data_IF_180294161769
#
_entry.id   IF_180294161769
#
_cell.length_a   1.000
_cell.length_b   1.000
_cell.length_c   1.000
_cell.angle_alpha   90.00
_cell.angle_beta   90.00
_cell.angle_gamma   90.00
#
_symmetry.space_group_name_H-M   'P 1'
#
loop_
_entity.id
_entity.type
_entity.pdbx_description
1 polymer ?
#
# COMPACT_ATOMS: atom_id res chain seq x y z
N UNK A 1 -10.25 -1.33 72.36
CA UNK A 1 -8.88 -0.96 70.84
C UNK A 1 -9.40 -1.31 69.43
N UNK A 2 -10.55 -0.69 68.84
CA UNK A 2 -10.76 -1.13 67.54
C UNK A 2 -11.63 0.19 66.84
N UNK A 3 -10.46 0.62 66.52
CA UNK A 3 -10.76 1.94 65.39
C UNK A 3 -9.55 2.94 64.87
N UNK A 4 -9.24 1.58 63.89
CA UNK A 4 -8.06 2.68 62.61
C UNK A 4 -8.88 1.41 61.39
N UNK A 5 -9.18 0.87 60.87
CA UNK A 5 -8.86 0.10 59.95
C UNK A 5 -10.23 0.65 58.76
N UNK A 6 -10.75 1.57 58.95
CA UNK A 6 -11.70 1.67 57.98
C UNK A 6 -11.38 3.13 57.02
N UNK A 7 -10.45 3.73 57.14
CA UNK A 7 -9.82 5.12 56.31
C UNK A 7 -9.06 4.71 54.92
N UNK A 8 -8.45 3.70 55.15
CA UNK A 8 -7.43 3.02 53.97
C UNK A 8 -8.33 2.66 52.75
N UNK A 9 -9.40 1.49 52.82
CA UNK A 9 -9.84 1.33 51.93
C UNK A 9 -10.23 2.05 50.94
N UNK A 10 -10.78 3.24 51.76
CA UNK A 10 -12.07 4.25 50.49
C UNK A 10 -10.92 5.13 49.91
N UNK A 11 -9.60 5.55 50.14
CA UNK A 11 -8.26 6.54 49.67
C UNK A 11 -7.95 5.65 48.00
N UNK A 12 -8.25 4.24 48.07
CA UNK A 12 -7.74 3.29 46.80
C UNK A 12 -8.73 2.99 46.24
N UNK A 13 -9.73 2.89 46.57
CA UNK A 13 -10.92 3.05 45.50
C UNK A 13 -11.25 4.27 44.48
N UNK A 14 -10.74 5.52 45.31
CA UNK A 14 -11.16 6.79 44.73
C UNK A 14 -9.99 7.02 43.25
N UNK A 15 -8.46 6.34 43.48
CA UNK A 15 -7.59 6.90 42.81
C UNK A 15 -7.48 5.49 41.37
N UNK A 16 -8.04 4.89 41.49
CA UNK A 16 -7.92 3.79 40.58
C UNK A 16 -9.64 4.11 39.52
N UNK A 17 -10.46 4.99 39.98
CA UNK A 17 -11.65 5.05 38.80
C UNK A 17 -10.76 6.65 38.22
N UNK A 18 -9.45 7.09 38.54
CA UNK A 18 -9.06 8.30 37.80
C UNK A 18 -8.90 7.88 36.52
N UNK A 19 -7.86 6.59 36.61
CA UNK A 19 -6.84 6.23 35.39
C UNK A 19 -7.87 5.84 34.61
N UNK A 20 -8.97 5.47 34.59
CA UNK A 20 -9.82 4.76 33.35
C UNK A 20 -10.85 6.32 32.46
N UNK A 21 -10.47 7.76 32.74
CA UNK A 21 -11.81 8.24 32.21
C UNK A 21 -10.51 8.85 31.11
N UNK A 22 -9.23 8.60 30.61
CA UNK A 22 -8.18 9.35 29.51
C UNK A 22 -8.29 8.48 28.61
N UNK A 23 -9.27 7.28 27.81
CA UNK A 23 -8.98 7.30 26.81
C UNK A 23 -9.93 7.00 25.65
N UNK A 24 -11.03 7.98 25.91
CA UNK A 24 -12.34 8.01 25.45
C UNK A 24 -12.37 9.66 24.60
N UNK A 25 -11.22 10.06 24.10
CA UNK A 25 -11.27 11.09 23.46
C UNK A 25 -10.42 11.84 22.33
N UNK A 26 -10.14 10.80 21.55
CA UNK A 26 -9.75 11.32 20.43
C UNK A 26 -9.80 10.51 19.04
N UNK A 27 -11.26 10.50 18.34
CA UNK A 27 -12.03 10.01 17.46
C UNK A 27 -12.46 10.39 15.97
N UNK A 28 -12.99 11.91 16.28
CA UNK A 28 -14.01 12.71 15.50
C UNK A 28 -13.31 13.19 14.10
N UNK A 29 -11.71 13.64 14.87
CA UNK A 29 -11.30 14.19 13.48
C UNK A 29 -10.19 13.69 12.67
N UNK A 30 -9.89 12.52 13.59
CA UNK A 30 -8.71 11.61 12.87
C UNK A 30 -8.98 11.07 11.08
N UNK A 31 -9.51 10.83 11.16
CA UNK A 31 -10.22 10.11 10.19
C UNK A 31 -10.62 11.17 8.55
N UNK A 32 -10.51 12.07 8.38
CA UNK A 32 -10.11 13.36 6.65
C UNK A 32 -8.64 13.00 6.94
N UNK A 33 -7.46 12.75 7.36
CA UNK A 33 -6.16 12.89 7.38
C UNK A 33 -5.69 11.54 6.94
N UNK A 34 -4.76 11.35 5.69
CA UNK A 34 -4.19 9.77 5.64
C UNK A 34 -3.30 9.36 6.77
N UNK A 35 -2.52 10.19 7.26
CA UNK A 35 -1.99 9.57 8.69
C UNK A 35 -2.05 9.33 9.59
N UNK A 36 -3.16 9.81 10.14
CA UNK A 36 -3.65 9.86 11.08
C UNK A 36 -5.12 8.60 10.85
N UNK A 37 -5.52 8.22 9.68
CA UNK A 37 -6.27 7.48 9.29
C UNK A 37 -5.62 5.95 9.62
N UNK A 38 -4.37 6.14 8.82
CA UNK A 38 -3.55 5.23 8.75
C UNK A 38 -2.60 4.65 10.02
N UNK A 39 -2.47 5.35 10.90
CA UNK A 39 -2.50 5.25 12.50
C UNK A 39 -3.62 4.51 13.29
N UNK A 40 -4.77 4.85 12.67
CA UNK A 40 -5.92 4.46 13.89
C UNK A 40 -5.80 2.89 13.03
N UNK A 41 -5.74 2.60 11.88
CA UNK A 41 -6.10 1.31 10.94
C UNK A 41 -5.47 0.11 10.45
N UNK A 42 -4.11 0.60 11.17
CA UNK A 42 -2.76 0.08 10.98
C UNK A 42 -2.41 -0.79 9.40
N UNK A 43 -3.32 -1.34 8.74
CA UNK A 43 -2.78 -2.46 7.75
C UNK A 43 -4.36 -2.28 7.01
N UNK A 44 -4.24 -1.70 5.28
CA UNK A 44 -5.28 -1.74 4.79
C UNK A 44 -4.64 -1.67 3.79
N UNK A 45 -5.31 -2.36 2.30
CA UNK A 45 -5.27 -1.80 0.92
C UNK A 45 -5.53 -1.10 0.39
N UNK A 46 -6.22 -0.20 0.54
CA UNK A 46 -6.96 0.94 0.06
C UNK A 46 -7.70 1.52 1.32
N UNK A 47 -8.42 2.94 1.06
CA UNK A 47 -9.29 3.81 2.50
C UNK A 47 -10.41 3.00 2.34
N UNK A 48 -10.77 2.55 3.56
CA UNK A 48 -12.71 2.11 3.28
C UNK A 48 -13.21 3.23 3.80
N UNK A 49 -14.69 3.00 4.28
CA UNK A 49 -15.53 3.87 4.53
C UNK A 49 -15.25 4.69 5.20
N UNK A 50 -14.52 4.36 6.62
CA UNK A 50 -14.24 5.16 8.02
C UNK A 50 -13.07 6.43 7.55
N UNK A 51 -12.38 6.32 6.12
CA UNK A 51 -11.99 7.84 5.61
C UNK A 51 -13.24 8.35 5.00
N UNK A 52 -12.76 10.02 5.14
CA UNK A 52 -13.62 10.52 5.16
C UNK A 52 -12.84 12.37 4.50
N UNK A 53 -11.78 12.11 4.08
CA UNK A 53 -10.66 12.99 3.54
C UNK A 53 -11.05 12.70 2.28
N UNK A 54 -10.16 13.89 1.11
CA UNK A 54 -10.05 13.67 0.01
C UNK A 54 -9.58 12.49 -0.29
N UNK A 55 -9.90 11.50 -1.83
CA UNK A 55 -9.35 10.52 -1.74
C UNK A 55 -8.07 10.56 -2.32
N UNK A 56 -7.57 11.67 -2.79
CA UNK A 56 -6.06 11.94 -3.00
C UNK A 56 -6.02 13.23 -2.46
N UNK A 57 -5.61 13.17 -1.59
CA UNK A 57 -5.10 14.60 -0.68
C UNK A 57 -3.63 15.44 -1.78
N UNK A 58 -3.66 16.82 -1.92
CA UNK A 58 -2.92 17.65 -2.68
C UNK A 58 -1.52 17.43 -2.12
N UNK A 59 -1.19 17.32 -0.89
CA UNK A 59 0.29 16.73 -0.26
C UNK A 59 0.85 15.79 -0.63
N UNK A 60 -0.24 14.45 -1.36
CA UNK A 60 0.06 13.38 -2.07
C UNK A 60 0.91 13.81 -2.94
N UNK A 61 0.03 14.61 -3.99
CA UNK A 61 0.38 14.85 -5.37
C UNK A 61 1.85 15.21 -5.43
N UNK A 62 2.40 16.48 -4.38
CA UNK A 62 3.72 16.95 -4.25
C UNK A 62 4.68 16.12 -4.02
N UNK A 63 4.44 14.96 -2.84
CA UNK A 63 5.09 14.01 -2.87
C UNK A 63 5.23 13.21 -4.15
N UNK A 64 4.18 12.94 -5.00
CA UNK A 64 4.60 12.48 -5.64
C UNK A 64 5.15 12.20 -7.24
N UNK A 65 5.04 13.64 -7.35
CA UNK A 65 5.48 14.24 -8.56
C UNK A 65 6.31 15.65 -7.95
N UNK A 66 7.32 15.85 -9.00
CA UNK A 66 7.97 17.72 -9.32
C UNK A 66 6.91 18.83 -9.42
N UNK A 67 7.07 19.78 -9.19
CA UNK A 67 6.41 20.84 -9.67
C UNK A 67 5.81 20.94 -10.82
N UNK A 68 7.23 20.95 -12.11
CA UNK A 68 7.20 20.73 -13.22
C UNK A 68 5.76 19.75 -13.41
N UNK A 69 5.94 18.76 -13.57
CA UNK A 69 5.37 17.79 -13.95
C UNK A 69 3.77 17.62 -12.99
N UNK A 70 3.55 18.21 -12.23
CA UNK A 70 2.14 18.42 -11.82
C UNK A 70 1.66 20.03 -13.08
N UNK A 71 2.61 20.58 -13.39
CA UNK A 71 2.11 21.57 -14.32
C UNK A 71 2.10 21.36 -15.78
N UNK A 72 2.70 20.23 -16.22
CA UNK A 72 2.82 20.04 -17.66
C UNK A 72 1.69 18.62 -17.52
N UNK A 73 0.77 18.11 -16.66
CA UNK A 73 -0.14 17.42 -16.43
C UNK A 73 -1.39 18.42 -16.80
N UNK A 74 -1.19 19.19 -15.51
CA UNK A 74 -2.66 20.21 -15.68
C UNK A 74 -2.82 20.71 -17.17
N UNK A 75 -1.51 21.47 -17.49
CA UNK A 75 -1.87 21.85 -18.85
C UNK A 75 -2.04 21.41 -20.19
N UNK A 76 -2.18 19.91 -20.18
CA UNK A 76 -2.29 19.23 -20.83
C UNK A 76 -3.91 18.43 -20.60
N UNK A 77 -4.51 19.19 -19.78
CA UNK A 77 -5.62 19.10 -19.14
C UNK A 77 -6.30 17.53 -18.16
N UNK A 78 -4.94 16.67 -17.84
CA UNK A 78 -4.89 15.73 -16.91
C UNK A 78 -4.76 15.92 -15.61
N UNK A 79 -5.85 15.17 -14.48
CA UNK A 79 -5.61 15.55 -13.21
C UNK A 79 -4.67 14.82 -12.34
N UNK A 80 -3.59 15.33 -12.28
CA UNK A 80 -2.71 14.34 -11.76
C UNK A 80 -3.08 13.18 -10.26
N UNK A 81 -3.62 13.41 -9.57
CA UNK A 81 -4.37 12.38 -8.96
C UNK A 81 -4.94 11.30 -9.14
N UNK A 82 -5.12 11.65 -10.47
CA UNK A 82 -5.79 10.17 -10.60
C UNK A 82 -5.14 8.72 -11.36
N UNK A 83 -3.81 9.38 -11.07
CA UNK A 83 -2.39 8.38 -11.49
C UNK A 83 -1.87 7.94 -9.74
N UNK A 84 -2.63 8.23 -8.85
CA UNK A 84 -2.14 7.75 -7.38
C UNK A 84 -3.05 7.21 -6.90
N UNK A 85 -2.20 6.02 -6.42
CA UNK A 85 -3.47 5.39 -5.23
C UNK A 85 -2.38 5.27 -4.18
N UNK A 86 -3.08 5.28 -2.82
CA UNK A 86 -2.53 5.01 -1.48
C UNK A 86 -3.07 4.10 -0.33
N UNK A 87 -2.67 3.18 0.23
CA UNK A 87 -2.62 2.49 1.29
C UNK A 87 -1.95 2.71 2.06
N UNK A 88 -2.68 1.49 3.46
CA UNK A 88 -1.72 1.85 5.29
C UNK A 88 -0.65 0.48 5.12
N UNK A 89 0.67 0.67 5.52
CA UNK A 89 1.15 -0.81 5.98
C UNK A 89 2.07 0.39 7.22
N UNK A 90 1.31 -1.07 8.30
CA UNK A 90 1.54 -0.58 9.69
C UNK A 90 1.79 0.62 10.45
N UNK A 91 0.72 1.13 10.12
CA UNK A 91 0.37 2.61 10.13
C UNK A 91 0.83 3.49 9.51
N UNK A 92 1.70 3.47 8.79
CA UNK A 92 2.46 4.12 8.15
C UNK A 92 1.41 4.47 6.31
N UNK A 93 1.34 5.79 5.85
CA UNK A 93 0.72 6.07 4.19
C UNK A 93 1.71 5.61 3.59
N UNK A 94 1.64 4.74 2.71
CA UNK A 94 2.31 4.45 1.03
C UNK A 94 1.24 4.76 -0.28
N UNK A 95 2.12 5.61 -0.67
CA UNK A 95 1.63 6.17 -2.50
C UNK A 95 2.27 5.57 -3.42
N UNK A 96 1.71 4.90 -4.63
CA UNK A 96 1.94 4.37 -5.69
C UNK A 96 1.57 5.24 -6.92
N UNK A 97 2.64 5.40 -7.67
CA UNK A 97 2.01 6.36 -9.09
C UNK A 97 1.61 5.13 -10.05
N UNK A 98 0.72 4.78 -10.64
CA UNK A 98 -0.19 4.05 -11.49
C UNK A 98 0.22 4.59 -12.70
N UNK A 99 1.03 3.82 -13.97
CA UNK A 99 1.08 4.30 -15.14
C UNK A 99 0.40 3.18 -15.55
N UNK A 100 -0.45 3.15 -17.20
CA UNK A 100 -0.42 2.26 -18.09
C UNK A 100 -0.58 0.83 -17.63
N UNK A 101 0.36 0.70 -17.06
CA UNK A 101 0.36 -0.90 -16.57
C UNK A 101 -0.19 -0.92 -15.12
N UNK A 102 -0.84 -1.94 -14.37
CA UNK A 102 -1.29 -2.13 -13.19
C UNK A 102 0.01 -2.65 -12.07
N UNK A 103 0.61 -1.39 -12.45
CA UNK A 103 2.17 -2.02 -11.25
C UNK A 103 1.88 -1.53 -9.90
N UNK A 104 0.52 -0.67 -9.20
CA UNK A 104 0.29 -0.71 -7.53
C UNK A 104 -0.35 -1.72 -7.11
N UNK A 105 -0.72 -2.86 -8.43
CA UNK A 105 -1.85 -3.57 -7.41
C UNK A 105 -0.88 -4.78 -6.94
N UNK A 106 -1.53 -6.01 -6.26
CA UNK A 106 -0.83 -7.31 -5.84
C UNK A 106 -0.11 -8.30 -6.97
N UNK A 107 1.68 -8.41 -6.36
CA UNK A 107 1.81 -9.07 -7.96
C UNK A 107 1.47 -11.00 -7.20
N UNK A 108 1.38 -11.21 -8.53
CA UNK A 108 1.61 -12.80 -8.28
C UNK A 108 3.05 -13.35 -7.59
N UNK A 109 3.04 -14.10 -6.97
CA UNK A 109 4.37 -14.86 -6.36
C UNK A 109 4.80 -16.31 -6.96
N UNK A 110 3.53 -16.47 -7.89
CA UNK A 110 3.12 -17.90 -8.21
C UNK A 110 4.99 -18.33 -9.55
N UNK A 111 5.75 -18.95 -9.54
CA UNK A 111 6.44 -19.16 -10.07
C UNK A 111 6.13 -20.58 -11.44
N UNK A 112 5.19 -20.31 -11.63
CA UNK A 112 4.21 -21.70 -12.42
C UNK A 112 4.21 -20.62 -13.76
N UNK A 113 4.42 -21.35 -14.88
CA UNK A 113 4.20 -20.58 -15.88
C UNK A 113 3.07 -20.72 -16.59
N UNK A 114 1.90 -19.69 -16.93
CA UNK A 114 0.90 -20.30 -17.81
C UNK A 114 0.95 -20.59 -19.30
N UNK A 115 -0.41 -21.12 -19.19
CA UNK A 115 -0.57 -21.58 -20.44
C UNK A 115 0.29 -20.88 -22.04
N UNK A 116 -0.45 -19.52 -21.69
CA UNK A 116 -0.12 -18.74 -22.78
C UNK A 116 1.51 -18.27 -23.01
N UNK A 117 2.13 -18.35 -21.44
CA UNK A 117 4.07 -18.40 -21.45
C UNK A 117 4.25 -19.44 -22.51
N UNK A 118 3.79 -20.78 -21.66
CA UNK A 118 3.80 -21.67 -22.81
C UNK A 118 4.25 -21.94 -24.10
N UNK A 119 2.82 -21.93 -24.90
CA UNK A 119 2.50 -21.26 -26.02
C UNK A 119 3.24 -20.51 -26.62
N UNK A 120 3.47 -19.45 -26.10
CA UNK A 120 4.45 -18.53 -26.66
C UNK A 120 6.24 -19.27 -27.21
N UNK A 121 6.36 -19.59 -25.92
CA UNK A 121 7.73 -19.89 -25.87
C UNK A 121 7.85 -21.04 -27.02
N UNK A 122 6.73 -21.84 -26.76
CA UNK A 122 6.65 -22.77 -28.27
C UNK A 122 7.15 -22.39 -29.55
N UNK A 123 6.68 -21.44 -29.64
CA UNK A 123 6.25 -20.75 -31.17
C UNK A 123 7.34 -19.28 -30.70
N UNK A 124 8.01 -19.00 -30.25
CA UNK A 124 9.40 -17.84 -29.99
C UNK A 124 10.66 -18.66 -29.23
N UNK A 125 11.24 -19.81 -29.73
CA UNK A 125 11.97 -20.59 -28.71
C UNK A 125 13.50 -19.65 -28.85
N UNK A 126 13.83 -19.50 -27.35
CA UNK A 126 14.73 -18.70 -27.48
C UNK A 126 15.07 -17.44 -26.90
N UNK A 127 13.24 -16.60 -26.48
CA UNK A 127 13.38 -15.29 -26.89
C UNK A 127 13.69 -14.58 -25.33
N UNK A 128 14.28 -13.83 -25.79
CA UNK A 128 14.60 -13.07 -23.94
C UNK A 128 14.13 -12.21 -23.63
N UNK A 129 12.65 -11.84 -23.78
CA UNK A 129 11.92 -11.50 -23.16
C UNK A 129 10.23 -12.16 -23.44
N UNK A 130 9.43 -12.44 -22.41
CA UNK A 130 7.84 -13.14 -23.05
C UNK A 130 7.04 -11.38 -22.88
N UNK A 131 6.33 -11.16 -23.83
CA UNK A 131 5.85 -10.24 -23.51
C UNK A 131 4.32 -9.94 -22.87
N UNK A 132 4.25 -8.90 -22.18
CA UNK A 132 3.12 -8.45 -21.24
C UNK A 132 1.61 -9.35 -21.63
N UNK A 133 1.16 -9.36 -22.92
CA UNK A 133 -0.15 -9.88 -23.33
C UNK A 133 0.04 -11.71 -22.79
N UNK A 134 1.20 -12.15 -22.72
CA UNK A 134 1.32 -13.89 -22.78
C UNK A 134 1.45 -14.14 -21.66
N UNK A 135 2.24 -12.74 -20.28
CA UNK A 135 2.54 -13.15 -19.06
C UNK A 135 1.67 -12.85 -18.41
N UNK A 136 0.27 -12.16 -18.72
CA UNK A 136 -0.61 -11.43 -17.36
C UNK A 136 0.04 -10.49 -16.61
N UNK A 137 -1.14 -9.87 -16.18
CA UNK A 137 -0.35 -8.36 -15.34
C UNK A 137 0.60 -8.72 -13.96
N UNK A 138 -0.15 -9.99 -13.41
CA UNK A 138 0.63 -9.97 -12.11
C UNK A 138 1.59 -11.09 -12.27
N UNK A 139 2.28 -11.70 -13.16
CA UNK A 139 3.40 -12.26 -13.06
C UNK A 139 4.83 -11.55 -13.47
N UNK A 140 4.52 -10.50 -14.35
CA UNK A 140 5.39 -9.00 -14.66
C UNK A 140 5.71 -9.01 -13.78
N UNK A 141 4.91 -8.48 -12.45
CA UNK A 141 5.22 -7.51 -11.77
C UNK A 141 6.33 -7.43 -10.70
N UNK A 142 6.84 -8.71 -10.69
CA UNK A 142 7.97 -9.25 -9.68
C UNK A 142 9.55 -10.20 -10.41
N UNK A 143 9.25 -10.94 -11.25
CA UNK A 143 10.15 -11.51 -12.48
C UNK A 143 9.75 -11.24 -14.17
N UNK A 144 11.00 -11.06 -14.25
CA UNK A 144 11.16 -10.97 -15.60
C UNK A 144 11.68 -12.67 -15.85
N UNK A 145 10.53 -12.87 -17.27
CA UNK A 145 10.47 -13.95 -18.15
C UNK A 145 11.09 -13.99 -19.13
N UNK A 146 11.21 -15.12 -19.75
CA UNK A 146 12.14 -15.30 -21.10
C UNK A 146 11.92 -16.82 -21.45
N UNK A 147 12.72 -17.42 -22.47
CA UNK A 147 12.36 -18.45 -23.03
C UNK A 147 13.34 -19.31 -22.92
N UNK A 148 13.90 -20.68 -22.22
CA UNK A 148 15.17 -21.29 -22.21
C UNK A 148 14.73 -22.56 -23.50
N UNK A 149 15.24 -22.57 -24.80
CA UNK A 149 14.00 -23.03 -26.05
C UNK A 149 13.03 -23.14 -25.95
N UNK A 150 12.30 -24.04 -25.93
CA UNK A 150 10.30 -24.16 -25.90
C UNK A 150 9.92 -23.55 -24.26
N UNK A 151 10.82 -24.03 -23.67
CA UNK A 151 10.14 -23.55 -22.16
C UNK A 151 10.49 -22.44 -21.37
N UNK A 152 9.25 -21.30 -20.78
CA UNK A 152 9.02 -20.40 -19.99
C UNK A 152 10.21 -20.30 -18.66
N UNK A 153 10.62 -19.33 -18.21
CA UNK A 153 11.77 -19.12 -17.48
C UNK A 153 12.04 -17.79 -17.28
N UNK A 154 12.08 -17.94 -15.70
CA UNK A 154 12.66 -16.78 -14.94
C UNK A 154 14.07 -16.10 -14.98
N UNK A 155 14.45 -15.01 -15.59
CA UNK A 155 15.34 -14.63 -16.07
C UNK A 155 15.92 -14.12 -14.94
N UNK A 156 15.56 -13.18 -13.94
CA UNK A 156 15.71 -13.08 -12.73
C UNK A 156 14.38 -11.87 -12.26
N UNK A 157 14.25 -11.79 -10.67
CA UNK A 157 13.67 -11.22 -9.95
C UNK A 157 13.63 -9.50 -10.02
N UNK A 158 12.75 -9.04 -10.67
CA UNK A 158 13.00 -7.28 -10.57
C UNK A 158 12.64 -6.80 -9.57
N UNK A 159 11.03 -6.83 -8.81
CA UNK A 159 10.88 -6.12 -7.47
C UNK A 159 10.81 -7.51 -6.62
N UNK A 160 11.16 -6.60 -4.99
CA UNK A 160 10.78 -7.82 -3.76
C UNK A 160 9.38 -7.60 -3.61
N UNK A 161 8.63 -7.93 -2.81
CA UNK A 161 7.19 -8.68 -2.31
C UNK A 161 7.33 -8.06 -1.08
N UNK A 162 6.26 -6.98 -0.15
CA UNK A 162 6.20 -6.64 0.96
C UNK A 162 5.38 -7.37 1.41
N UNK A 163 4.99 -7.47 2.76
CA UNK A 163 4.14 -8.55 3.83
C UNK A 163 2.98 -8.43 3.34
N UNK A 164 2.32 -7.60 2.64
CA UNK A 164 0.97 -7.22 2.00
C UNK A 164 0.67 -7.83 0.55
N UNK A 165 2.01 -8.59 -0.59
CA UNK A 165 2.24 -9.01 -1.80
C UNK A 165 2.02 -7.89 -2.87
N UNK A 166 2.58 -6.65 -2.35
CA UNK A 166 2.79 -5.70 -3.10
C UNK A 166 4.15 -5.14 -3.26
N UNK A 167 4.65 -5.36 -4.78
CA UNK A 167 6.07 -4.95 -5.47
C UNK A 167 6.67 -3.66 -4.08
N UNK A 168 7.73 -3.64 -3.56
CA UNK A 168 7.93 -3.35 -2.48
C UNK A 168 8.72 -1.61 -2.96
N UNK A 169 9.22 -1.53 -4.08
CA UNK A 169 10.28 -0.83 -4.45
C UNK A 169 8.77 0.39 -5.32
N UNK A 170 7.83 -0.12 -5.70
CA UNK A 170 7.28 0.99 -6.41
C UNK A 170 6.26 1.80 -5.68
N UNK A 171 6.00 1.53 -3.93
CA UNK A 171 5.56 2.09 -2.96
C UNK A 171 6.31 2.78 -2.20
N UNK A 172 6.16 4.07 -2.21
CA UNK A 172 6.66 5.29 -1.54
C UNK A 172 6.15 5.62 -0.20
N UNK A 173 6.80 5.08 0.70
CA UNK A 173 6.16 6.26 2.57
C UNK A 173 6.40 7.63 2.64
N UNK A 174 5.23 8.12 2.88
CA UNK A 174 5.04 9.50 2.52
C UNK A 174 4.50 10.08 3.90
N UNK A 175 5.11 11.05 4.60
CA UNK A 175 4.45 11.84 5.39
C UNK A 175 4.23 13.31 4.97
N UNK A 176 2.92 13.73 5.86
CA UNK A 176 2.44 15.08 6.01
C UNK A 176 3.61 15.78 6.13
#
# INVERSE_FOLDING_TARGET
MARVTCSLQFVLVLAVALLTLSAARAETGALNDPVAYCQAVGTIDAPDAKYKGPAVPDWMVAKAYPPEAIKAQKDAGMDPKRSIVWRCASGTVLICVQGNAPQCDKASTSKTPTKAMQDYCASTPNAEVIPLYAIGHENQMIDDWGCRGKEPTIKSQVFNVDAQGYPAELWQTVTH
#
